data_IF_179816625143
#
_entry.id   IF_179816625143
#
_cell.length_a   1.000
_cell.length_b   1.000
_cell.length_c   1.000
_cell.angle_alpha   90.00
_cell.angle_beta   90.00
_cell.angle_gamma   90.00
#
_symmetry.space_group_name_H-M   'P 1'
#
loop_
_entity.id
_entity.type
_entity.pdbx_description
1 polymer ?
#
# COMPACT_ATOMS: atom_id res chain seq x y z
N UNK A 1 -18.79 -6.73 20.94
CA UNK A 1 -18.67 -7.25 19.82
C UNK A 1 -18.81 -5.85 18.11
N UNK A 2 -18.19 -5.69 17.69
CA UNK A 2 -17.72 -4.73 16.66
C UNK A 2 -19.33 -4.75 15.92
N UNK A 3 -20.46 -4.26 15.50
CA UNK A 3 -21.46 -4.22 14.71
C UNK A 3 -21.61 -3.40 13.67
N UNK A 4 -21.25 -3.86 12.59
CA UNK A 4 -21.78 -3.04 11.30
C UNK A 4 -22.77 -2.45 11.20
N UNK A 5 -23.18 -1.59 10.41
CA UNK A 5 -24.53 -0.58 10.27
C UNK A 5 -25.18 -1.42 9.06
N UNK A 6 -26.25 -1.94 9.29
CA UNK A 6 -27.17 -2.05 7.77
C UNK A 6 -26.57 -1.67 6.68
N UNK A 7 -26.47 -0.36 6.63
CA UNK A 7 -26.08 0.62 5.15
C UNK A 7 -24.35 0.13 4.45
N UNK A 8 -23.73 -0.35 5.77
CA UNK A 8 -22.29 -0.49 5.27
C UNK A 8 -22.26 -2.59 4.86
N UNK A 9 -23.07 -3.15 5.66
CA UNK A 9 -23.49 -4.17 5.22
C UNK A 9 -24.01 -4.47 3.45
N UNK A 10 -24.89 -3.38 3.57
CA UNK A 10 -25.91 -3.56 2.22
C UNK A 10 -24.41 -3.18 1.03
N UNK A 11 -23.71 -2.05 1.21
CA UNK A 11 -22.99 -1.09 0.35
C UNK A 11 -21.83 -2.51 0.11
N UNK A 12 -21.37 -3.41 1.14
CA UNK A 12 -20.56 -4.41 0.37
C UNK A 12 -20.76 -5.33 -0.20
N UNK A 13 -22.37 -5.96 0.07
CA UNK A 13 -22.62 -6.90 -1.02
C UNK A 13 -23.05 -6.42 -1.91
N UNK A 14 -22.94 -5.24 -2.55
CA UNK A 14 -23.50 -4.49 -3.67
C UNK A 14 -21.98 -4.63 -4.22
N UNK A 15 -20.84 -4.70 -4.03
CA UNK A 15 -20.22 -4.68 -4.54
C UNK A 15 -19.81 -5.86 -5.41
N UNK A 16 -18.50 -5.69 -6.67
CA UNK A 16 -18.54 -6.78 -7.55
C UNK A 16 -17.16 -7.50 -6.58
N UNK A 17 -17.19 -9.10 -6.86
CA UNK A 17 -16.68 -9.85 -5.97
C UNK A 17 -14.68 -9.39 -5.83
N UNK A 18 -14.88 -9.04 -6.85
CA UNK A 18 -13.52 -9.04 -7.23
C UNK A 18 -12.64 -7.48 -6.08
N UNK A 19 -13.76 -6.48 -6.39
CA UNK A 19 -13.34 -5.39 -5.27
C UNK A 19 -13.89 -6.09 -4.26
N UNK A 20 -14.70 -6.73 -3.69
CA UNK A 20 -15.17 -7.59 -2.58
C UNK A 20 -13.52 -7.57 -1.72
N UNK A 21 -12.92 -8.83 -2.72
CA UNK A 21 -11.79 -9.72 -2.07
C UNK A 21 -10.62 -8.15 -1.72
N UNK A 22 -10.46 -7.47 -2.40
CA UNK A 22 -9.48 -6.20 -1.93
C UNK A 22 -9.74 -5.91 -1.31
N UNK A 23 -10.43 -5.10 -0.77
CA UNK A 23 -11.33 -4.75 0.34
C UNK A 23 -11.54 -5.39 1.38
N UNK A 24 -11.44 -6.97 1.22
CA UNK A 24 -11.39 -7.60 2.82
C UNK A 24 -10.07 -7.80 3.07
N UNK A 25 -9.08 -7.89 2.19
CA UNK A 25 -7.81 -7.94 2.17
C UNK A 25 -7.20 -6.81 2.90
N UNK A 26 -7.28 -5.50 2.37
CA UNK A 26 -7.25 -4.12 3.31
C UNK A 26 -7.77 -4.29 4.90
N UNK A 27 -8.91 -4.51 5.19
CA UNK A 27 -9.50 -4.66 6.13
C UNK A 27 -8.89 -5.92 7.00
N UNK A 28 -8.66 -6.96 6.77
CA UNK A 28 -7.76 -7.76 7.57
C UNK A 28 -6.42 -7.60 7.69
N UNK A 29 -5.82 -6.53 6.77
CA UNK A 29 -4.18 -6.71 7.30
C UNK A 29 -4.53 -5.04 8.01
N UNK A 30 -5.38 -4.07 7.58
CA UNK A 30 -5.53 -3.44 8.84
C UNK A 30 -5.83 -4.00 10.26
N UNK A 31 -6.85 -4.89 10.47
CA UNK A 31 -7.02 -5.70 11.74
C UNK A 31 -5.82 -5.71 12.56
N UNK A 32 -5.10 -6.63 11.58
CA UNK A 32 -4.01 -7.81 11.83
C UNK A 32 -2.97 -6.98 12.80
N UNK A 33 -2.89 -5.47 11.80
CA UNK A 33 -1.83 -4.20 12.42
C UNK A 33 -2.18 -3.75 13.70
N UNK A 34 -3.44 -3.40 13.94
CA UNK A 34 -4.26 -3.24 15.32
C UNK A 34 -3.89 -4.35 16.21
N UNK A 35 -4.14 -5.59 16.32
CA UNK A 35 -4.31 -6.88 17.03
C UNK A 35 -2.51 -6.72 17.43
N UNK A 36 -1.55 -6.73 16.71
CA UNK A 36 -0.22 -6.47 17.34
C UNK A 36 0.40 -5.72 17.48
N UNK A 37 -0.27 -4.46 17.01
CA UNK A 37 -0.21 -3.01 18.65
C UNK A 37 -0.91 -3.24 19.64
N UNK A 38 -1.97 -4.26 20.32
CA UNK A 38 -2.44 -3.83 21.05
C UNK A 38 -3.63 -3.11 21.28
N UNK A 39 -4.02 -3.06 20.30
CA UNK A 39 -5.53 -2.22 19.98
C UNK A 39 -6.36 -3.02 18.97
N UNK A 40 -7.72 -2.33 19.28
CA UNK A 40 -8.52 -2.36 18.34
C UNK A 40 -8.72 -1.58 17.29
N UNK A 41 -9.35 -1.57 16.21
CA UNK A 41 -9.53 -0.33 15.17
C UNK A 41 -11.05 0.30 16.10
N UNK A 42 -10.59 1.57 16.12
CA UNK A 42 -11.45 2.59 17.05
C UNK A 42 -13.22 2.32 16.22
N UNK A 43 -13.37 2.34 15.07
CA UNK A 43 -14.21 2.30 14.35
C UNK A 43 -14.14 1.46 12.83
N UNK A 44 -14.49 -0.24 13.04
CA UNK A 44 -14.80 -0.91 11.89
C UNK A 44 -15.41 -0.33 10.47
N UNK A 45 -16.31 0.47 10.70
CA UNK A 45 -17.22 0.51 9.62
C UNK A 45 -16.58 1.85 8.61
N UNK A 46 -15.78 2.95 9.66
CA UNK A 46 -15.23 3.75 8.43
C UNK A 46 -14.16 3.00 7.83
N UNK A 47 -13.15 1.70 8.63
CA UNK A 47 -12.08 0.89 7.96
C UNK A 47 -12.87 0.48 6.44
N UNK A 48 -14.08 0.14 6.86
CA UNK A 48 -14.64 -0.72 5.76
C UNK A 48 -15.42 0.66 4.27
N UNK A 49 -15.53 1.58 5.08
CA UNK A 49 -15.71 2.82 3.72
C UNK A 49 -14.72 3.11 3.32
N UNK A 50 -13.67 3.85 3.93
CA UNK A 50 -12.12 4.22 3.26
C UNK A 50 -11.65 2.95 2.85
N UNK A 51 -11.76 1.35 3.17
CA UNK A 51 -10.97 0.58 2.17
C UNK A 51 -11.59 0.31 0.75
N UNK A 52 -13.12 0.37 0.79
CA UNK A 52 -13.56 0.95 -0.56
C UNK A 52 -13.18 1.80 -1.55
N UNK A 53 -12.98 3.02 -1.13
CA UNK A 53 -12.61 4.04 -1.97
C UNK A 53 -11.34 4.25 -2.37
N UNK A 54 -10.28 3.65 -1.27
CA UNK A 54 -8.87 3.30 -1.42
C UNK A 54 -8.75 2.30 -2.87
N UNK A 55 -10.03 1.61 -3.13
CA UNK A 55 -10.36 0.64 -4.05
C UNK A 55 -10.41 1.45 -5.25
N UNK A 56 -11.41 2.09 -4.66
CA UNK A 56 -12.34 2.97 -6.31
C UNK A 56 -10.81 3.79 -6.78
N UNK A 57 -10.36 4.39 -5.71
CA UNK A 57 -8.59 5.68 -6.00
C UNK A 57 -7.76 4.95 -6.49
N UNK A 58 -7.32 3.38 -6.07
CA UNK A 58 -6.45 2.57 -6.87
C UNK A 58 -6.85 1.93 -8.33
N UNK A 59 -8.28 1.61 -8.29
CA UNK A 59 -8.74 1.53 -9.75
C UNK A 59 -8.26 2.87 -10.66
N UNK A 60 -8.86 3.82 -10.62
CA UNK A 60 -9.05 5.34 -11.14
C UNK A 60 -7.88 5.50 -11.41
N UNK A 61 -6.55 5.44 -10.81
CA UNK A 61 -5.19 6.21 -10.93
C UNK A 61 -4.42 4.66 -10.37
N UNK A 62 -4.22 3.53 -11.27
CA UNK A 62 -3.26 2.69 -10.96
C UNK A 62 -1.91 3.27 -10.72
N UNK A 63 -0.95 2.94 -9.73
CA UNK A 63 0.20 3.43 -9.53
C UNK A 63 1.16 3.25 -10.66
N UNK A 64 1.78 4.15 -11.10
CA UNK A 64 2.65 4.11 -12.46
C UNK A 64 3.53 3.00 -11.74
N UNK A 65 3.78 1.72 -12.44
CA UNK A 65 4.99 0.91 -12.63
C UNK A 65 6.29 1.40 -12.90
N UNK A 66 6.60 2.16 -11.42
CA UNK A 66 8.17 2.59 -11.81
C UNK A 66 8.93 0.80 -11.93
N UNK A 67 9.31 0.61 -13.45
CA UNK A 67 10.31 -0.24 -14.20
C UNK A 67 11.31 0.77 -13.14
N UNK A 68 12.09 -0.47 -12.05
CA UNK A 68 13.75 -0.19 -11.58
C UNK A 68 14.34 -0.41 -12.59
N UNK A 69 14.93 0.57 -13.37
CA UNK A 69 15.91 0.51 -14.83
C UNK A 69 16.82 1.36 -14.03
N UNK A 70 17.67 0.87 -13.27
CA UNK A 70 19.10 1.40 -12.22
C UNK A 70 19.48 2.17 -13.99
N UNK A 71 19.62 3.29 -14.57
CA UNK A 71 20.20 3.69 -15.27
C UNK A 71 21.24 4.62 -14.99
N UNK A 72 21.87 4.24 -13.49
CA UNK A 72 22.82 5.14 -13.25
C UNK A 72 24.17 5.11 -13.96
N UNK A 73 24.32 6.31 -14.55
CA UNK A 73 25.73 6.37 -14.84
C UNK A 73 26.63 5.75 -14.25
N UNK A 74 28.14 5.33 -15.11
CA UNK A 74 28.91 4.24 -14.54
C UNK A 74 29.75 5.35 -13.39
N UNK A 75 30.18 4.77 -12.77
CA UNK A 75 31.21 5.76 -11.73
C UNK A 75 32.14 6.07 -12.78
N UNK A 76 32.56 7.69 -12.44
CA UNK A 76 33.53 8.21 -13.51
C UNK A 76 34.74 8.65 -12.53
N UNK A 77 35.77 7.61 -13.01
CA UNK A 77 37.40 7.65 -12.48
C UNK A 77 37.64 8.26 -13.33
N UNK A 78 38.66 9.41 -12.68
CA UNK A 78 39.89 9.90 -13.05
C UNK A 78 41.07 8.89 -13.18
N UNK A 79 42.04 9.60 -13.70
CA UNK A 79 43.35 8.85 -13.34
C UNK A 79 44.16 9.88 -12.52
N UNK A 80 44.42 9.15 -11.38
CA UNK A 80 44.85 9.62 -9.89
C UNK A 80 46.32 9.94 -10.07
N UNK A 81 46.45 11.29 -10.34
CA UNK A 81 48.57 11.79 -10.48
C UNK A 81 49.17 11.15 -9.96
N UNK A 82 49.94 10.33 -10.06
CA UNK A 82 50.78 9.72 -9.42
C UNK A 82 51.99 10.62 -9.65
N UNK A 83 52.54 11.53 -7.73
CA UNK A 83 53.88 11.91 -7.88
C UNK A 83 54.98 10.94 -9.02
N UNK A 84 56.02 11.74 -8.79
CA UNK A 84 57.19 10.91 -9.19
C UNK A 84 58.23 10.44 -8.10
N UNK A 85 57.76 10.82 -6.59
CA UNK A 85 58.65 10.13 -5.72
C UNK A 85 57.64 8.64 -4.98
N UNK A 86 56.80 8.10 -5.94
CA UNK A 86 56.12 6.82 -5.42
C UNK A 86 56.16 5.89 -6.54
N UNK A 87 57.38 6.31 -7.95
CA UNK A 87 57.41 5.37 -8.51
C UNK A 87 58.87 4.18 -8.44
#
# INVERSE_FOLDING_TARGET
MMRLTNDTVKMIDLLPMEKREKVERIVRRHVAACQKNGFLPENLERVYIEAVEMVDLEERFPEPQIEQTRDWEPLRRYDQYVSPKAA
#
